data_IF_827636369500
#
_entry.id   IF_827636369500
#
_cell.length_a   1.000
_cell.length_b   1.000
_cell.length_c   1.000
_cell.angle_alpha   90.00
_cell.angle_beta   90.00
_cell.angle_gamma   90.00
#
_symmetry.space_group_name_H-M   'P 1'
#
loop_
_entity.id
_entity.type
_entity.pdbx_description
1 polymer ?
#
# COMPACT_ATOMS: atom_id res chain seq x y z
N UNK A 1 -7.82 -20.37 -1.54
CA UNK A 1 -7.17 -19.33 -2.45
C UNK A 1 -8.14 -18.01 -2.34
N UNK A 2 -8.00 -17.32 -1.33
CA UNK A 2 -8.60 -15.82 -1.12
C UNK A 2 -8.74 -14.84 -2.08
N UNK A 3 -9.36 -14.97 -2.91
CA UNK A 3 -8.81 -13.96 -3.78
C UNK A 3 -9.81 -12.57 -3.38
N UNK A 4 -9.15 -11.49 -2.71
CA UNK A 4 -10.17 -10.93 -2.10
C UNK A 4 -10.47 -10.13 -3.61
N UNK A 5 -11.99 -10.15 -3.45
CA UNK A 5 -12.92 -9.70 -4.00
C UNK A 5 -12.74 -8.01 -4.35
N UNK A 6 -12.80 -7.69 -5.56
CA UNK A 6 -12.87 -6.28 -5.93
C UNK A 6 -14.03 -5.76 -6.48
N UNK A 7 -14.61 -4.71 -6.63
CA UNK A 7 -15.68 -4.39 -7.67
C UNK A 7 -15.08 -3.75 -8.42
N UNK A 8 -15.36 -3.92 -9.80
CA UNK A 8 -15.25 -3.08 -10.87
C UNK A 8 -16.44 -2.84 -11.74
N UNK A 9 -16.26 -1.11 -11.79
CA UNK A 9 -16.98 -0.36 -12.65
C UNK A 9 -16.41 -0.03 -14.13
N UNK A 10 -17.57 -0.12 -15.15
CA UNK A 10 -16.97 0.50 -16.36
C UNK A 10 -17.89 1.70 -16.74
N UNK A 11 -17.19 2.78 -17.46
CA UNK A 11 -18.16 3.97 -18.29
C UNK A 11 -17.78 4.18 -19.44
N UNK A 12 -18.78 3.64 -20.47
CA UNK A 12 -18.31 3.89 -21.58
C UNK A 12 -18.19 4.87 -22.58
N UNK A 13 -17.26 5.68 -23.22
CA UNK A 13 -16.69 6.73 -23.56
C UNK A 13 -17.65 7.30 -24.77
N UNK A 14 -17.77 8.59 -25.00
CA UNK A 14 -18.69 9.08 -25.93
C UNK A 14 -18.37 8.01 -27.42
N UNK A 15 -19.44 7.64 -27.98
CA UNK A 15 -18.99 7.12 -29.18
C UNK A 15 -18.91 8.18 -30.64
N UNK A 16 -18.16 8.29 -31.47
CA UNK A 16 -18.35 9.11 -32.72
C UNK A 16 -19.13 8.21 -33.61
N UNK A 17 -19.68 9.79 -34.60
CA UNK A 17 -20.40 9.69 -35.85
C UNK A 17 -19.64 8.91 -36.64
N UNK A 18 -19.10 8.44 -37.26
CA UNK A 18 -17.97 7.83 -37.71
C UNK A 18 -17.59 6.12 -37.31
N UNK A 19 -18.19 5.91 -36.24
CA UNK A 19 -17.29 4.96 -35.20
C UNK A 19 -16.50 5.12 -34.69
N UNK A 20 -16.21 4.03 -33.55
CA UNK A 20 -15.26 4.26 -32.35
C UNK A 20 -15.29 5.14 -31.59
N UNK A 21 -14.46 5.21 -30.63
CA UNK A 21 -14.89 6.19 -29.17
C UNK A 21 -14.38 7.66 -29.52
N UNK A 22 -14.72 8.68 -28.51
CA UNK A 22 -13.62 9.78 -28.28
C UNK A 22 -12.72 9.75 -27.75
N UNK A 23 -11.53 10.25 -27.80
CA UNK A 23 -10.42 9.86 -27.18
C UNK A 23 -10.36 10.26 -25.52
N UNK A 24 -9.26 8.97 -25.00
CA UNK A 24 -9.45 9.21 -23.52
C UNK A 24 -9.21 10.67 -22.98
N UNK A 25 -9.94 10.70 -21.96
CA UNK A 25 -9.22 12.00 -20.63
C UNK A 25 -8.05 11.51 -20.56
N UNK A 26 -7.10 12.35 -20.87
CA UNK A 26 -5.69 12.98 -19.94
C UNK A 26 -5.44 12.02 -18.58
N UNK A 27 -4.32 11.83 -18.02
CA UNK A 27 -4.22 11.82 -16.36
C UNK A 27 -4.80 13.63 -15.91
N UNK A 28 -4.65 14.39 -16.71
CA UNK A 28 -4.69 16.21 -15.84
C UNK A 28 -6.27 16.10 -15.80
N UNK A 29 -6.60 15.90 -16.64
CA UNK A 29 -8.22 15.82 -17.27
C UNK A 29 -9.25 15.45 -16.24
N UNK A 30 -8.65 14.10 -16.46
CA UNK A 30 -8.96 12.63 -14.98
C UNK A 30 -8.85 13.72 -13.56
N UNK A 31 -8.21 13.63 -13.22
CA UNK A 31 -7.47 14.29 -12.04
C UNK A 31 -8.07 16.13 -11.93
N UNK A 32 -9.02 16.68 -12.65
CA UNK A 32 -9.60 18.04 -12.59
C UNK A 32 -10.71 17.32 -12.40
N UNK A 33 -11.41 16.23 -12.60
CA UNK A 33 -12.93 15.69 -12.18
C UNK A 33 -13.67 15.89 -10.83
N UNK A 34 -12.37 15.37 -9.93
CA UNK A 34 -12.16 15.41 -8.24
C UNK A 34 -11.10 16.12 -7.65
N UNK A 35 -11.66 16.82 -6.80
CA UNK A 35 -10.65 17.86 -6.62
C UNK A 35 -9.42 16.88 -5.37
N UNK A 36 -7.93 17.20 -5.77
CA UNK A 36 -7.16 16.47 -5.30
C UNK A 36 -6.71 15.61 -5.63
N UNK A 37 -7.03 14.45 -6.63
CA UNK A 37 -7.03 13.32 -7.22
C UNK A 37 -5.38 13.38 -7.94
N UNK A 38 -4.81 12.59 -7.88
CA UNK A 38 -3.46 12.04 -8.39
C UNK A 38 -3.34 10.63 -8.27
N UNK A 39 -2.74 10.26 -8.87
CA UNK A 39 -1.76 9.11 -9.75
C UNK A 39 -0.56 8.40 -8.29
N UNK A 40 -0.91 7.59 -7.58
CA UNK A 40 -0.01 7.24 -6.36
C UNK A 40 1.35 6.57 -6.94
N UNK A 41 1.17 5.50 -8.75
CA UNK A 41 2.07 4.88 -9.08
C UNK A 41 2.71 5.19 -10.01
N UNK A 42 2.05 6.95 -10.21
CA UNK A 42 2.66 7.54 -11.39
C UNK A 42 4.39 7.94 -10.95
N UNK A 43 5.30 7.67 -11.84
CA UNK A 43 6.33 8.34 -11.68
C UNK A 43 6.87 10.14 -11.99
N UNK A 44 5.50 10.72 -12.40
CA UNK A 44 5.40 12.42 -12.37
C UNK A 44 4.84 12.76 -11.30
N UNK A 45 5.44 14.05 -10.79
CA UNK A 45 5.00 14.46 -9.52
C UNK A 45 3.38 14.82 -9.95
N UNK A 46 3.21 15.53 -11.20
CA UNK A 46 2.34 16.30 -11.65
C UNK A 46 1.60 15.49 -13.28
N UNK A 47 0.17 15.28 -12.79
CA UNK A 47 -0.52 13.85 -13.88
C UNK A 47 -0.27 14.74 -15.21
N UNK A 48 0.07 13.34 -16.00
CA UNK A 48 0.50 13.84 -17.61
C UNK A 48 -0.78 14.77 -18.52
N UNK A 49 -0.51 14.61 -19.20
CA UNK A 49 -1.21 15.06 -20.31
C UNK A 49 -1.25 14.20 -21.56
N UNK A 50 -0.59 13.11 -21.32
CA UNK A 50 -1.19 12.06 -21.80
C UNK A 50 -2.44 11.63 -21.71
N UNK A 51 -3.20 10.52 -22.95
CA UNK A 51 -4.27 9.99 -22.54
C UNK A 51 -3.74 9.17 -21.36
N UNK A 52 -5.21 8.76 -20.91
CA UNK A 52 -5.20 7.20 -20.08
C UNK A 52 -5.58 6.25 -21.08
N UNK A 53 -4.13 5.26 -20.60
CA UNK A 53 -4.33 3.90 -21.69
C UNK A 53 -4.46 2.55 -20.69
N UNK A 54 -3.97 1.45 -20.99
CA UNK A 54 -4.64 0.23 -20.72
C UNK A 54 -3.97 -0.03 -18.79
N UNK A 55 -2.66 0.77 -19.05
CA UNK A 55 -1.86 0.85 -17.93
C UNK A 55 -2.64 1.22 -16.98
N UNK A 56 -2.73 0.19 -15.29
CA UNK A 56 -3.19 0.64 -14.49
C UNK A 56 -2.52 1.83 -13.66
N UNK A 57 -3.10 2.86 -13.47
CA UNK A 57 -3.34 4.06 -12.55
C UNK A 57 -3.58 3.59 -10.67
N UNK A 58 -3.10 4.09 -9.53
CA UNK A 58 -3.64 3.95 -8.57
C UNK A 58 -3.79 5.43 -8.25
N UNK A 59 -5.64 5.54 -8.16
CA UNK A 59 -6.13 6.75 -8.09
C UNK A 59 -6.16 6.76 -6.73
N UNK A 60 -5.96 8.20 -6.45
CA UNK A 60 -6.38 8.58 -4.85
C UNK A 60 -6.70 10.19 -4.71
N UNK A 61 -7.03 10.54 -3.01
CA UNK A 61 -6.32 12.29 -2.58
C UNK A 61 -5.61 11.70 -1.85
N UNK A 62 -4.36 12.30 -1.47
CA UNK A 62 -3.29 12.60 -0.38
C UNK A 62 -4.08 12.75 0.81
N UNK A 63 -3.62 11.77 1.85
CA UNK A 63 -4.04 11.78 3.11
C UNK A 63 -5.72 11.00 3.13
N UNK A 64 -6.35 10.95 2.33
CA UNK A 64 -7.82 10.27 2.73
C UNK A 64 -8.13 8.98 1.97
N UNK A 65 -7.17 8.95 1.27
CA UNK A 65 -7.16 7.19 0.69
C UNK A 65 -6.15 6.47 0.87
N UNK A 66 -6.85 5.26 1.34
CA UNK A 66 -5.49 4.05 2.24
C UNK A 66 -5.10 3.45 1.43
N UNK A 67 -5.99 2.55 0.52
CA UNK A 67 -5.41 1.84 -0.60
C UNK A 67 -5.80 2.48 -2.05
N UNK A 68 -6.16 3.57 -2.30
CA UNK A 68 -6.24 4.15 -3.79
C UNK A 68 -7.65 3.36 -4.02
N UNK A 69 -7.73 3.06 -5.90
CA UNK A 69 -8.63 2.49 -6.77
C UNK A 69 -7.69 2.45 -7.83
N UNK A 70 -7.59 1.47 -9.00
CA UNK A 70 -7.58 1.08 -9.98
C UNK A 70 -7.77 2.05 -11.12
N UNK A 71 -7.42 2.76 -11.71
CA UNK A 71 -8.12 3.31 -12.83
C UNK A 71 -7.32 2.94 -13.96
N UNK A 72 -8.19 2.28 -15.51
CA UNK A 72 -6.87 2.32 -16.58
C UNK A 72 -8.30 2.60 -17.79
N UNK A 73 -8.38 2.71 -18.97
CA UNK A 73 -8.61 3.21 -20.06
C UNK A 73 -8.62 2.03 -21.32
N UNK A 74 -9.64 1.35 -21.37
CA UNK A 74 -9.11 0.34 -22.75
C UNK A 74 -10.69 0.00 -23.17
N UNK A 75 -10.60 -0.74 -24.45
CA UNK A 75 -11.85 -0.68 -25.64
C UNK A 75 -12.68 0.51 -25.24
N UNK A 76 -12.74 1.58 -25.27
CA UNK A 76 -13.35 2.72 -25.13
C UNK A 76 -14.14 3.11 -23.96
N UNK A 77 -13.55 2.29 -22.84
CA UNK A 77 -14.50 2.47 -21.60
C UNK A 77 -13.02 2.76 -20.48
N UNK A 78 -13.96 3.48 -19.59
CA UNK A 78 -13.10 3.44 -18.56
C UNK A 78 -13.08 2.47 -17.52
N UNK A 79 -12.08 2.12 -16.93
CA UNK A 79 -12.22 1.40 -15.82
C UNK A 79 -11.71 1.33 -14.57
N UNK A 80 -12.76 1.28 -13.15
CA UNK A 80 -12.45 1.67 -12.41
C UNK A 80 -12.76 0.47 -11.00
N UNK A 81 -11.48 -0.59 -10.33
CA UNK A 81 -11.53 -0.86 -9.63
C UNK A 81 -11.34 -0.38 -8.52
N UNK A 82 -12.48 -1.29 -7.54
CA UNK A 82 -12.15 -0.94 -5.77
C UNK A 82 -12.24 -1.99 -5.28
N UNK A 83 -10.70 -2.37 -4.44
CA UNK A 83 -10.39 -3.07 -3.39
C UNK A 83 -11.90 -3.31 -2.41
N UNK A 84 -10.95 -4.88 -2.12
CA UNK A 84 -12.21 -5.13 -1.13
C UNK A 84 -11.37 -6.18 0.13
N UNK A 85 -11.43 -5.34 1.49
CA UNK A 85 -11.74 -4.17 1.87
C UNK A 85 -11.08 -2.96 1.00
N UNK A 86 -11.51 -1.79 1.23
CA UNK A 86 -11.44 -0.66 0.74
C UNK A 86 -11.34 0.39 2.00
N UNK A 87 -10.58 1.51 1.97
CA UNK A 87 -10.71 2.65 2.75
C UNK A 87 -12.32 2.87 2.80
N UNK A 88 -12.96 4.08 3.59
CA UNK A 88 -13.87 4.63 3.19
C UNK A 88 -13.87 5.70 2.48
N UNK A 89 -12.47 6.71 2.80
CA UNK A 89 -12.03 7.85 1.61
C UNK A 89 -12.12 6.88 -0.02
N UNK A 90 -11.06 5.69 -0.09
CA UNK A 90 -11.03 5.52 -1.10
C UNK A 90 -12.48 5.41 -2.25
N UNK A 91 -13.56 4.25 -1.40
CA UNK A 91 -15.18 4.44 -2.11
C UNK A 91 -15.60 5.66 -2.24
N UNK A 92 -15.23 7.53 -1.34
CA UNK A 92 -16.03 8.33 -1.63
C UNK A 92 -15.78 8.76 -3.05
N UNK A 93 -14.26 8.96 -2.88
CA UNK A 93 -13.59 9.30 -4.03
C UNK A 93 -13.82 8.52 -5.56
N UNK A 94 -13.66 6.98 -5.47
CA UNK A 94 -14.07 6.49 -6.87
C UNK A 94 -15.62 6.97 -7.18
N UNK A 95 -16.91 6.64 -6.01
CA UNK A 95 -17.84 7.23 -6.86
C UNK A 95 -17.99 8.37 -6.98
N UNK A 96 -17.66 9.48 -6.88
CA UNK A 96 -17.28 10.79 -7.15
C UNK A 96 -16.94 10.57 -8.34
N UNK A 97 -15.51 9.87 -8.88
CA UNK A 97 -15.49 9.95 -10.40
C UNK A 97 -16.49 9.28 -11.22
N UNK A 98 -16.77 8.06 -10.81
CA UNK A 98 -17.46 7.62 -11.64
C UNK A 98 -18.93 8.56 -12.09
N UNK A 99 -19.04 9.42 -10.95
CA UNK A 99 -20.38 9.87 -11.31
C UNK A 99 -19.74 11.62 -12.11
N UNK A 100 -18.93 11.82 -12.04
CA UNK A 100 -18.23 12.77 -13.03
C UNK A 100 -18.02 11.83 -14.50
N UNK A 101 -17.85 11.05 -14.65
CA UNK A 101 -17.45 10.45 -16.28
C UNK A 101 -18.43 9.86 -16.39
N UNK A 102 -19.41 9.81 -15.77
CA UNK A 102 -21.22 9.25 -16.54
C UNK A 102 -21.21 10.28 -16.57
N UNK A 103 -21.56 11.62 -16.04
CA UNK A 103 -22.09 12.89 -16.22
C UNK A 103 -22.04 13.47 -17.94
N UNK A 104 -20.28 13.41 -17.44
CA UNK A 104 -19.47 14.11 -19.09
C UNK A 104 -19.88 13.23 -19.93
N UNK A 105 -19.76 11.86 -20.27
CA UNK A 105 -19.66 10.65 -21.37
C UNK A 105 -21.33 10.87 -21.70
N UNK A 106 -22.54 10.76 -20.85
CA UNK A 106 -23.50 10.44 -21.19
C UNK A 106 -23.99 9.05 -20.80
N UNK A 107 -22.73 8.56 -20.40
CA UNK A 107 -23.18 6.71 -20.31
C UNK A 107 -23.29 6.54 -19.16
N UNK A 108 -24.41 5.17 -19.10
CA UNK A 108 -24.16 4.60 -17.37
C UNK A 108 -22.78 4.09 -17.44
N UNK A 109 -23.11 4.01 -15.55
CA UNK A 109 -22.00 2.91 -15.15
C UNK A 109 -22.41 1.12 -15.04
N UNK A 110 -22.04 0.58 -15.54
CA UNK A 110 -22.03 -0.87 -15.56
C UNK A 110 -20.86 -1.64 -13.88
N UNK A 111 -21.32 -2.31 -13.31
CA UNK A 111 -20.30 -3.06 -12.15
C UNK A 111 -20.72 -4.32 -12.62
N UNK A 112 -19.59 -5.05 -12.52
CA UNK A 112 -19.71 -6.34 -12.43
C UNK A 112 -20.45 -7.60 -11.69
N UNK A 113 -21.21 -6.68 -10.94
CA UNK A 113 -22.40 -7.48 -9.89
C UNK A 113 -23.23 -7.13 -10.70
N UNK A 114 -23.88 -7.36 -11.72
CA UNK A 114 -24.72 -6.77 -13.26
C UNK A 114 -25.52 -5.60 -12.95
N UNK A 115 -25.67 -5.30 -11.85
CA UNK A 115 -26.04 -3.75 -11.89
C UNK A 115 -25.86 -2.58 -12.65
N UNK A 116 -26.88 -1.87 -12.92
CA UNK A 116 -26.28 -0.19 -13.82
C UNK A 116 -27.15 0.86 -13.16
N UNK A 117 -25.99 1.89 -12.92
CA UNK A 117 -26.47 3.34 -12.09
C UNK A 117 -25.65 4.06 -13.02
N UNK A 118 -26.70 5.33 -13.15
CA UNK A 118 -26.56 6.63 -13.53
C UNK A 118 -25.73 7.45 -12.23
N UNK A 119 -25.20 8.66 -12.85
CA UNK A 119 -24.33 9.73 -12.37
C UNK A 119 -24.76 10.08 -11.16
N UNK A 120 -26.40 10.04 -10.45
CA UNK A 120 -26.97 10.02 -9.46
C UNK A 120 -26.90 9.50 -8.50
N UNK A 121 -27.10 8.04 -8.89
CA UNK A 121 -27.33 6.89 -8.10
C UNK A 121 -26.13 6.00 -7.74
N UNK A 122 -24.97 5.84 -8.29
CA UNK A 122 -23.75 5.77 -7.66
C UNK A 122 -23.44 6.21 -6.80
N UNK A 123 -23.83 7.67 -6.54
CA UNK A 123 -23.28 8.41 -5.51
C UNK A 123 -24.06 7.65 -3.96
N UNK A 124 -25.06 7.17 -4.26
CA UNK A 124 -25.71 6.45 -3.08
C UNK A 124 -25.43 5.18 -3.27
N UNK A 125 -24.36 4.11 -3.73
CA UNK A 125 -23.96 3.35 -3.03
C UNK A 125 -23.17 2.68 -2.11
N UNK A 126 -23.87 1.64 -1.82
CA UNK A 126 -24.16 1.12 -0.27
C UNK A 126 -22.33 0.12 -0.27
N UNK A 127 -21.39 0.83 -0.04
CA UNK A 127 -19.66 1.25 -0.02
C UNK A 127 -19.77 0.62 1.11
N UNK A 128 -20.32 0.52 2.58
CA UNK A 128 -19.60 -0.20 3.59
C UNK A 128 -20.22 -1.80 3.79
N UNK A 129 -21.63 -1.66 3.43
CA UNK A 129 -22.11 -2.93 3.39
C UNK A 129 -20.85 -4.17 2.60
N UNK A 130 -20.12 -3.54 1.09
CA UNK A 130 -18.97 -3.89 1.08
C UNK A 130 -17.52 -4.28 1.37
N UNK A 131 -17.40 -3.41 2.32
CA UNK A 131 -16.40 -3.03 3.06
C UNK A 131 -16.84 -4.34 4.40
N UNK A 132 -17.53 -3.95 4.86
CA UNK A 132 -18.14 -4.95 5.84
C UNK A 132 -17.94 -6.51 5.59
N UNK A 133 -18.03 -6.90 3.96
CA UNK A 133 -18.16 -8.26 3.66
C UNK A 133 -16.12 -8.72 3.34
N UNK A 134 -15.91 -7.40 2.92
CA UNK A 134 -13.99 -7.58 2.94
C UNK A 134 -13.60 -8.08 4.52
N UNK A 135 -14.12 -7.00 5.44
CA UNK A 135 -13.51 -7.20 6.39
C UNK A 135 -14.07 -8.61 7.49
N UNK A 136 -15.21 -9.50 7.03
CA UNK A 136 -15.91 -10.93 7.29
C UNK A 136 -14.53 -11.63 6.99
N UNK A 137 -13.99 -11.39 5.97
CA UNK A 137 -12.71 -12.39 5.16
C UNK A 137 -11.68 -12.47 6.19
N UNK A 138 -11.29 -11.00 6.58
CA UNK A 138 -10.35 -11.35 7.73
C UNK A 138 -10.45 -11.97 8.82
N UNK A 139 -11.24 -12.22 9.18
CA UNK A 139 -11.78 -13.42 10.87
C UNK A 139 -11.29 -14.60 10.39
N UNK A 140 -10.71 -15.23 8.95
CA UNK A 140 -10.26 -16.32 8.49
C UNK A 140 -8.69 -16.53 9.20
N UNK A 141 -8.20 -15.16 9.45
CA UNK A 141 -6.83 -14.62 9.47
C UNK A 141 -6.66 -15.53 11.08
N UNK A 142 -7.47 -15.22 11.87
CA UNK A 142 -7.55 -15.26 13.15
C UNK A 142 -7.43 -16.80 13.77
N UNK A 143 -7.87 -17.71 12.64
CA UNK A 143 -8.80 -19.45 13.17
C UNK A 143 -7.52 -19.86 12.17
N UNK A 144 -6.43 -19.03 11.41
CA UNK A 144 -5.34 -19.71 10.90
C UNK A 144 -4.57 -19.45 11.61
N UNK A 145 -4.24 -18.54 12.88
CA UNK A 145 -3.29 -17.49 13.78
C UNK A 145 -1.96 -17.39 12.49
N UNK A 146 -2.42 -16.58 11.34
CA UNK A 146 -1.81 -15.93 10.20
C UNK A 146 -1.51 -14.31 10.77
N UNK A 147 -0.19 -13.85 9.76
CA UNK A 147 -0.45 -12.54 9.62
C UNK A 147 -0.36 -11.87 8.08
N UNK A 148 -1.86 -11.55 7.61
CA UNK A 148 -2.18 -11.05 6.41
C UNK A 148 -1.93 -9.79 6.28
N UNK A 149 -1.11 -9.24 4.95
CA UNK A 149 -0.32 -7.89 4.44
C UNK A 149 -1.26 -7.67 3.29
N UNK A 150 -2.35 -6.23 3.69
CA UNK A 150 -2.87 -5.45 2.95
C UNK A 150 -2.42 -4.70 2.65
N UNK A 151 -2.39 -4.37 0.93
CA UNK A 151 -1.47 -2.97 -0.11
C UNK A 151 -1.98 -1.72 0.23
N UNK A 152 -1.45 -0.99 0.79
CA UNK A 152 -2.06 0.39 0.75
C UNK A 152 -1.58 1.50 -0.09
N UNK A 153 -1.54 2.86 -0.36
CA UNK A 153 -0.75 3.49 -1.11
C UNK A 153 0.20 3.76 -1.08
N UNK A 154 1.19 3.96 0.27
CA UNK A 154 2.39 3.95 0.26
C UNK A 154 3.29 2.81 0.68
N UNK A 155 2.55 2.07 1.61
CA UNK A 155 2.94 0.31 2.30
C UNK A 155 2.07 -0.35 2.43
N UNK A 156 2.39 -1.49 2.76
CA UNK A 156 1.53 -2.58 3.07
C UNK A 156 1.19 -2.56 4.55
N UNK A 157 0.18 -3.11 5.11
CA UNK A 157 -0.36 -3.20 6.27
C UNK A 157 -0.09 -4.51 7.00
N UNK A 158 0.22 -4.78 7.62
CA UNK A 158 0.30 -6.07 8.64
C UNK A 158 -0.87 -6.10 9.55
N UNK A 159 -1.63 -7.14 9.29
CA UNK A 159 -2.98 -7.56 10.30
C UNK A 159 -2.72 -8.76 10.58
N UNK A 160 -3.20 -8.93 11.90
CA UNK A 160 -3.04 -10.27 13.12
C UNK A 160 -4.64 -10.40 13.58
N UNK A 161 -4.51 -11.64 14.43
CA UNK A 161 -6.36 -11.62 15.10
C UNK A 161 -6.07 -10.27 15.76
N UNK A 162 -5.17 -9.48 16.85
CA UNK A 162 -5.38 -8.86 17.99
C UNK A 162 -5.95 -7.74 17.05
N UNK A 163 -5.55 -6.68 15.58
CA UNK A 163 -5.93 -5.61 15.41
C UNK A 163 -7.64 -6.27 14.38
N UNK A 164 -7.50 -7.37 14.04
CA UNK A 164 -8.73 -7.57 13.62
C UNK A 164 -10.04 -8.23 14.82
N UNK A 165 -9.67 -8.28 15.88
CA UNK A 165 -10.54 -8.29 16.97
C UNK A 165 -10.91 -6.97 17.14
N UNK A 166 -9.33 -5.98 17.58
CA UNK A 166 -10.18 -4.62 17.69
C UNK A 166 -10.99 -4.00 16.43
N UNK A 167 -11.00 -4.33 15.07
CA UNK A 167 -11.82 -4.06 13.74
C UNK A 167 -13.29 -4.10 14.87
N UNK A 168 -13.40 -5.56 15.09
CA UNK A 168 -14.65 -5.79 15.30
C UNK A 168 -15.41 -5.71 16.41
N UNK A 169 -14.20 -5.18 17.41
CA UNK A 169 -14.98 -4.77 18.66
C UNK A 169 -15.59 -2.73 18.51
N UNK A 170 -15.09 -2.26 17.68
CA UNK A 170 -15.28 -0.83 17.40
C UNK A 170 -16.79 -0.75 16.95
N UNK A 171 -17.83 0.54 17.40
CA UNK A 171 -18.89 0.64 16.79
C UNK A 171 -19.31 0.61 15.51
N UNK A 172 -17.76 1.22 14.87
CA UNK A 172 -17.82 1.23 13.25
C UNK A 172 -16.63 0.38 13.02
N UNK A 173 -16.67 -1.01 12.35
CA UNK A 173 -15.73 -1.21 11.92
C UNK A 173 -15.04 -0.94 10.61
N UNK A 174 -15.79 -0.18 9.87
CA UNK A 174 -15.03 0.12 8.33
C UNK A 174 -14.44 1.65 8.73
N UNK A 175 -15.05 2.13 9.37
CA UNK A 175 -13.89 3.21 9.85
C UNK A 175 -12.57 2.74 10.83
N UNK A 176 -12.91 2.32 12.02
CA UNK A 176 -11.98 1.35 12.31
C UNK A 176 -10.40 0.97 11.74
N UNK A 177 -10.92 -0.10 10.46
CA UNK A 177 -9.93 -0.05 9.80
C UNK A 177 -9.17 0.63 8.88
N UNK A 178 -10.40 1.85 8.29
CA UNK A 178 -9.62 2.94 7.60
C UNK A 178 -8.82 3.56 8.51
N UNK A 179 -9.28 3.78 9.89
CA UNK A 179 -8.02 4.60 10.51
C UNK A 179 -6.64 4.02 10.94
N UNK A 180 -6.79 2.69 10.57
CA UNK A 180 -5.48 1.67 11.06
C UNK A 180 -4.80 1.78 10.02
N UNK A 181 -5.45 1.55 8.75
CA UNK A 181 -4.87 2.14 7.37
C UNK A 181 -4.26 3.22 7.45
N UNK A 182 -4.62 4.06 7.91
CA UNK A 182 -4.35 5.37 7.59
C UNK A 182 -3.14 5.88 8.25
N UNK A 183 -2.89 5.23 9.74
CA UNK A 183 -2.28 5.64 10.85
C UNK A 183 -0.99 5.07 10.08
N UNK A 184 -0.36 4.03 9.42
CA UNK A 184 0.33 3.69 9.16
C UNK A 184 0.72 3.99 7.59
N UNK A 185 -0.29 4.54 6.77
CA UNK A 185 -0.05 4.90 5.06
C UNK A 185 0.80 6.44 5.51
N UNK A 186 0.66 7.34 6.11
CA UNK A 186 1.04 8.73 6.02
C UNK A 186 1.63 8.96 7.50
N UNK A 187 2.68 7.75 7.89
CA UNK A 187 4.23 7.98 8.64
C UNK A 187 5.07 9.27 8.08
N UNK A 188 5.05 10.10 7.95
CA UNK A 188 6.58 10.77 8.05
C UNK A 188 8.19 10.41 8.49
N UNK A 189 8.24 8.70 7.73
CA UNK A 189 9.46 7.73 8.19
C UNK A 189 10.16 6.94 6.74
N UNK A 190 11.25 6.81 6.97
CA UNK A 190 11.78 6.28 5.90
C UNK A 190 10.86 4.73 5.93
N UNK A 191 10.52 3.57 4.80
CA UNK A 191 10.15 2.37 4.32
C UNK A 191 11.65 1.71 4.29
N UNK A 192 12.32 1.19 4.84
CA UNK A 192 13.46 0.15 4.78
C UNK A 192 13.31 -0.71 3.85
N UNK A 193 13.81 -0.85 3.04
CA UNK A 193 13.61 -1.99 1.97
C UNK A 193 14.93 -3.29 1.89
N UNK A 194 13.39 -4.72 1.93
CA UNK A 194 14.37 -5.69 1.46
C UNK A 194 15.12 -5.74 0.37
N UNK A 195 16.99 -6.18 0.83
CA UNK A 195 17.52 -6.54 -0.05
C UNK A 195 18.15 -8.48 -0.10
N UNK A 196 18.48 -8.71 -0.64
CA UNK A 196 18.43 -10.36 -0.91
C UNK A 196 19.98 -10.18 -1.36
N UNK A 197 20.76 -10.71 -0.78
CA UNK A 197 22.61 -10.96 -1.51
C UNK A 197 22.25 -11.99 -1.71
N UNK A 198 23.30 -12.84 -3.00
CA UNK A 198 24.16 -14.72 -2.71
C UNK A 198 25.61 -13.78 -2.35
N UNK A 199 26.33 -15.07 -1.60
CA UNK A 199 27.43 -15.06 -1.21
C UNK A 199 28.73 -15.38 -2.50
N UNK A 200 29.48 -15.27 -2.70
CA UNK A 200 30.89 -15.50 -3.80
C UNK A 200 30.25 -16.35 -4.48
N UNK A 201 30.32 -17.74 -3.61
CA UNK A 201 30.28 -19.24 -4.03
C UNK A 201 28.67 -19.52 -4.48
N UNK A 202 27.85 -18.44 -4.50
CA UNK A 202 26.31 -18.96 -4.78
C UNK A 202 25.31 -20.02 -3.58
N UNK A 203 26.06 -20.21 -2.81
CA UNK A 203 25.34 -21.30 -1.59
C UNK A 203 24.61 -20.87 -0.54
N UNK A 204 25.27 -19.63 0.01
CA UNK A 204 24.52 -19.17 0.99
C UNK A 204 23.72 -17.46 0.58
N UNK A 205 22.18 -17.29 0.57
CA UNK A 205 21.31 -16.02 0.66
C UNK A 205 21.34 -15.79 1.66
N UNK A 206 21.03 -14.46 2.18
CA UNK A 206 21.13 -13.23 3.19
C UNK A 206 20.48 -12.42 2.69
N UNK A 207 19.23 -11.99 3.62
CA UNK A 207 18.72 -10.28 3.40
C UNK A 207 19.31 -9.88 4.66
N UNK A 208 19.39 -8.05 3.57
CA UNK A 208 19.51 -7.30 4.52
C UNK A 208 18.86 -6.21 4.23
N UNK A 209 18.71 -5.32 5.54
CA UNK A 209 18.34 -3.59 5.39
C UNK A 209 19.12 -3.29 6.03
N UNK A 210 18.40 -1.49 5.76
CA UNK A 210 19.41 -0.11 6.27
C UNK A 210 18.80 0.37 7.30
N UNK A 211 19.54 0.95 8.64
CA UNK A 211 18.69 1.93 9.29
C UNK A 211 20.09 3.26 9.23
N UNK A 212 19.76 4.17 8.35
CA UNK A 212 20.26 5.53 8.49
C UNK A 212 20.52 6.55 10.31
N UNK A 213 21.40 7.09 10.36
CA UNK A 213 21.53 8.24 11.22
C UNK A 213 20.09 9.12 11.67
N UNK A 214 19.82 9.57 12.57
CA UNK A 214 18.96 10.76 12.57
C UNK A 214 17.51 10.56 11.65
N UNK A 215 17.46 9.25 10.90
CA UNK A 215 16.26 8.84 9.91
C UNK A 215 15.14 8.30 10.49
N UNK A 216 14.24 8.66 11.00
CA UNK A 216 12.50 7.58 11.65
C UNK A 216 12.85 6.18 10.36
N UNK A 217 12.74 5.44 11.14
CA UNK A 217 12.73 4.24 9.71
C UNK A 217 11.86 2.82 10.31
N UNK A 218 10.56 2.60 8.98
CA UNK A 218 10.25 1.23 9.88
C UNK A 218 11.05 0.16 9.08
N UNK A 219 10.79 -0.35 9.82
CA UNK A 219 11.81 -2.25 9.30
C UNK A 219 10.35 -2.96 10.39
N UNK A 220 10.49 -4.30 9.32
CA UNK A 220 9.85 -5.38 10.26
C UNK A 220 10.60 -6.03 11.90
N UNK A 221 9.88 -5.97 12.70
CA UNK A 221 10.22 -6.64 13.44
C UNK A 221 10.94 -7.82 13.56
N UNK A 222 10.48 -8.86 12.79
CA UNK A 222 11.46 -10.36 12.65
C UNK A 222 10.95 -10.21 11.32
N UNK A 223 12.11 -9.94 10.37
CA UNK A 223 12.67 -10.11 9.19
C UNK A 223 12.18 -11.35 8.18
N UNK A 224 11.40 -11.28 7.45
CA UNK A 224 11.02 -12.79 6.37
C UNK A 224 11.11 -12.22 4.86
N UNK A 225 11.82 -13.42 4.13
CA UNK A 225 11.70 -12.49 2.80
C UNK A 225 9.69 -11.90 2.40
N UNK A 226 9.93 -11.14 1.38
CA UNK A 226 8.70 -10.54 1.11
C UNK A 226 7.93 -11.73 0.13
N UNK A 227 7.03 -11.13 -0.38
CA UNK A 227 6.11 -12.66 -1.05
C UNK A 227 7.00 -12.59 -2.80
N UNK A 228 7.14 -11.31 -3.14
CA UNK A 228 7.95 -11.38 -4.15
C UNK A 228 9.55 -12.04 -4.34
N UNK A 229 9.70 -11.79 -3.27
CA UNK A 229 11.12 -12.26 -3.02
C UNK A 229 10.80 -13.75 -2.75
N UNK A 230 10.22 -14.38 -1.76
CA UNK A 230 9.68 -15.88 -1.67
C UNK A 230 9.29 -16.43 -3.66
N UNK A 231 8.63 -15.89 -4.17
CA UNK A 231 8.78 -16.24 -5.62
C UNK A 231 9.78 -16.65 -6.62
N UNK A 232 10.86 -15.48 -6.03
CA UNK A 232 12.13 -15.77 -6.58
C UNK A 232 13.03 -16.61 -6.00
N UNK A 233 13.01 -16.85 -5.05
CA UNK A 233 13.57 -18.19 -4.33
C UNK A 233 13.47 -19.48 -4.41
N UNK A 234 12.43 -19.26 -4.24
CA UNK A 234 11.41 -20.80 -5.07
C UNK A 234 11.63 -21.73 -3.91
N UNK A 235 12.33 -22.81 -3.73
CA UNK A 235 12.85 -23.32 -2.36
C UNK A 235 13.93 -23.19 -2.40
N UNK A 236 14.91 -22.01 -2.33
CA UNK A 236 15.93 -21.52 -1.41
C UNK A 236 15.44 -20.59 -0.28
N UNK A 237 16.20 -20.88 0.85
CA UNK A 237 15.83 -19.93 1.76
C UNK A 237 16.43 -19.04 2.20
N UNK A 238 16.31 -18.05 3.15
CA UNK A 238 17.31 -17.04 3.42
C UNK A 238 18.28 -17.53 4.44
N UNK A 239 19.09 -17.49 4.94
CA UNK A 239 20.12 -18.40 6.11
C UNK A 239 20.33 -17.28 6.81
N UNK A 240 20.28 -15.92 6.76
CA UNK A 240 20.38 -14.44 8.05
C UNK A 240 19.55 -13.58 7.47
N UNK A 241 19.96 -12.77 8.42
CA UNK A 241 18.96 -11.06 8.06
C UNK A 241 20.51 -10.64 8.74
N UNK A 242 20.59 -9.08 7.67
CA UNK A 242 22.01 -8.76 8.28
C UNK A 242 20.96 -6.69 8.57
N UNK A 243 21.44 -6.24 9.79
CA UNK A 243 21.00 -5.08 9.43
C UNK A 243 22.88 -3.82 9.45
N UNK A 244 22.68 -3.33 8.19
CA UNK A 244 23.24 -2.30 7.98
C UNK A 244 23.23 -0.88 8.36
N UNK A 245 24.40 -0.21 9.33
CA UNK A 245 23.68 0.77 9.62
C UNK A 245 24.88 2.17 8.80
N UNK A 246 24.14 3.19 8.50
CA UNK A 246 24.78 3.95 7.88
C UNK A 246 24.71 5.45 8.60
N UNK A 247 26.08 6.02 8.80
CA UNK A 247 26.12 7.74 9.18
C UNK A 247 26.15 8.81 7.99
N UNK A 248 25.81 9.81 8.29
CA UNK A 248 26.06 10.74 7.30
C UNK A 248 24.73 11.92 7.01
N UNK A 249 25.14 13.09 6.82
CA UNK A 249 23.85 13.55 6.90
C UNK A 249 22.77 13.46 5.24
N UNK A 250 24.07 13.96 4.26
CA UNK A 250 23.15 13.65 3.03
C UNK A 250 23.70 12.00 2.25
N UNK A 251 23.17 12.38 1.13
CA UNK A 251 23.37 10.95 -0.04
C UNK A 251 25.06 10.98 -0.14
N UNK A 252 25.55 12.19 -0.44
CA UNK A 252 26.92 12.63 -0.55
C UNK A 252 28.22 11.90 0.48
N UNK A 253 27.73 12.11 1.54
CA UNK A 253 29.00 11.92 2.92
C UNK A 253 28.30 10.06 3.68
N UNK A 254 27.05 9.62 3.06
CA UNK A 254 26.92 8.72 4.11
C UNK A 254 27.91 7.43 3.97
N UNK A 255 28.06 6.91 4.94
CA UNK A 255 29.46 6.09 5.07
C UNK A 255 28.64 4.95 6.08
N UNK A 256 28.87 3.32 5.61
CA UNK A 256 29.06 2.48 6.48
C UNK A 256 29.24 2.32 7.92
N UNK A 257 28.83 2.61 9.19
CA UNK A 257 29.36 2.20 9.92
C UNK A 257 29.66 0.98 10.39
N UNK A 258 28.67 -0.03 10.47
CA UNK A 258 29.10 -1.70 10.44
C UNK A 258 27.56 -2.48 10.31
N UNK A 259 27.84 -3.25 10.25
CA UNK A 259 26.94 -4.01 10.16
C UNK A 259 26.91 -5.56 11.26
N UNK A 260 25.68 -6.03 11.40
CA UNK A 260 25.34 -7.11 12.54
C UNK A 260 24.00 -8.03 12.45
N UNK A 261 24.23 -8.93 12.71
CA UNK A 261 23.03 -9.84 13.15
C UNK A 261 21.61 -8.85 13.07
N UNK A 262 20.60 -8.78 12.31
CA UNK A 262 19.18 -8.07 12.53
C UNK A 262 18.40 -8.00 13.87
N UNK A 263 18.59 -9.45 14.21
CA UNK A 263 18.02 -9.94 15.54
C UNK A 263 18.56 -9.44 16.89
N UNK A 264 19.93 -10.04 16.59
CA UNK A 264 21.02 -9.57 17.81
C UNK A 264 20.77 -7.21 18.03
N UNK A 265 20.69 -6.76 17.09
CA UNK A 265 20.63 -5.46 17.25
C UNK A 265 18.91 -4.98 17.86
N UNK A 266 17.83 -5.68 17.19
CA UNK A 266 16.25 -5.88 17.72
C UNK A 266 16.41 -5.78 18.99
N UNK A 267 17.21 -6.83 19.75
CA UNK A 267 16.72 -7.36 20.59
C UNK A 267 17.55 -6.64 21.84
N UNK A 268 18.32 -5.89 21.46
CA UNK A 268 19.23 -4.51 21.87
C UNK A 268 18.88 -3.18 21.87
N UNK A 269 17.90 -3.10 21.13
CA UNK A 269 16.95 -2.03 20.90
C UNK A 269 16.46 -1.45 21.89
N UNK A 270 16.73 -0.34 22.76
CA UNK A 270 15.89 0.60 24.04
C UNK A 270 14.16 0.22 23.56
N UNK A 271 13.13 -0.13 24.26
CA UNK A 271 11.68 0.05 23.74
C UNK A 271 11.26 1.11 23.63
N UNK A 272 11.96 2.48 24.36
CA UNK A 272 11.60 3.79 24.20
C UNK A 272 12.20 4.06 22.73
N UNK A 273 12.93 3.55 21.68
CA UNK A 273 13.31 3.69 20.95
C UNK A 273 12.48 3.16 19.77
N UNK A 274 11.71 2.21 19.66
CA UNK A 274 11.03 1.86 18.53
C UNK A 274 9.22 1.25 19.59
N UNK A 275 8.32 1.87 18.64
CA UNK A 275 6.80 1.13 18.62
C UNK A 275 6.47 0.23 17.45
N UNK A 276 5.61 -0.36 17.75
CA UNK A 276 4.68 -1.40 16.68
C UNK A 276 3.73 -0.49 15.94
N UNK A 277 3.50 -0.54 14.35
CA UNK A 277 2.96 0.87 13.67
C UNK A 277 1.65 -0.14 13.23
N UNK A 278 1.70 -1.83 12.88
CA UNK A 278 1.08 -2.79 12.64
C UNK A 278 1.15 -4.36 13.14
N UNK A 279 1.01 -5.30 12.94
CA UNK A 279 1.28 -6.58 13.58
C UNK A 279 2.80 -7.04 12.96
N UNK A 280 3.47 -6.29 12.31
CA UNK A 280 4.70 -7.06 11.91
C UNK A 280 5.87 -5.96 11.71
N UNK A 281 5.61 -4.48 11.96
CA UNK A 281 6.64 -3.24 11.34
C UNK A 281 6.61 -3.05 12.62
N UNK A 282 7.67 -1.82 12.78
CA UNK A 282 7.95 -1.17 14.15
C UNK A 282 8.58 -0.07 13.67
N UNK A 283 8.16 1.87 13.93
CA UNK A 283 8.91 2.14 13.73
C UNK A 283 10.18 2.80 14.85
N UNK A 284 11.55 2.80 14.22
CA UNK A 284 11.94 2.90 14.94
C UNK A 284 12.32 4.71 14.98
N UNK A 285 12.60 4.42 16.09
CA UNK A 285 12.62 6.37 16.13
C UNK A 285 14.44 6.70 15.92
N UNK A 286 14.60 8.15 15.57
CA UNK A 286 16.07 8.35 14.94
C UNK A 286 16.94 8.14 15.87
N UNK A 287 17.99 7.38 15.47
CA UNK A 287 18.87 7.32 16.52
C UNK A 287 20.61 8.00 15.79
N UNK A 288 20.93 8.55 16.77
CA UNK A 288 22.62 9.31 17.08
C UNK A 288 23.26 8.24 16.64
N UNK A 289 24.59 7.99 15.80
CA UNK A 289 25.25 7.72 15.43
C UNK A 289 26.35 6.80 17.13
N UNK A 290 26.30 7.85 17.92
CA UNK A 290 26.69 7.26 19.13
C UNK A 290 25.63 6.14 19.52
N UNK A 291 24.46 6.65 19.57
CA UNK A 291 23.32 5.28 20.26
C UNK A 291 23.24 4.25 19.19
N UNK A 292 23.89 4.25 17.81
CA UNK A 292 23.90 2.96 17.05
C UNK A 292 25.30 2.31 17.35
N UNK A 293 26.04 3.05 17.74
CA UNK A 293 26.92 2.04 18.66
C UNK A 293 27.39 1.56 19.03
N UNK A 294 26.32 2.20 20.54
CA UNK A 294 26.32 1.39 21.62
C UNK A 294 25.44 0.38 22.00
N UNK A 295 24.12 0.03 21.01
CA UNK A 295 23.27 -0.93 20.73
C UNK A 295 24.49 -1.89 19.93
N UNK A 296 25.11 -1.67 19.08
CA UNK A 296 25.98 -2.77 18.26
C UNK A 296 26.84 -3.04 19.16
N UNK A 297 27.65 -2.46 20.00
CA UNK A 297 28.77 -3.25 20.77
C UNK A 297 28.07 -4.26 21.62
N UNK A 298 26.59 -3.98 22.40
CA UNK A 298 25.48 -4.88 22.65
C UNK A 298 25.32 -5.96 22.10
N UNK A 299 25.14 -5.89 20.89
CA UNK A 299 24.70 -7.28 19.71
C UNK A 299 25.69 -8.06 19.38
N UNK A 300 26.89 -7.65 19.55
CA UNK A 300 28.33 -8.06 19.33
C UNK A 300 29.03 -8.93 20.36
N UNK A 301 27.91 -8.25 21.63
CA UNK A 301 28.71 -9.26 23.04
C UNK A 301 27.93 -10.40 23.29
#
# INVERSE_FOLDING_TARGET
KGEFMSLTFSVKNKKKLLGGYAKALSEREISALVEGLFFFNSEQEEPSANELGADVMIAGVWKKSVRGFELNYEDGEYIVRVYTPSGVGDWQIALELLSKLSAQTGSKIECDNEKIYDSEQILKFDYEADIMWGLEALKDIKEKNQTLYISGVERDVAFDAVMVDEIFASASPAAKFDEMMRQVQYLDAYSAREHLYQDKDGNEIFGAYTLSENLPTILPYAPSPSWQAQEALGDRKVSRWVLTLVVGVDDSDAQVLDECEYGAFMANLPKEKYHFIDAANVLVEPLSEDEMKEILQKAKA
#
